data_IF_077529330018
#
_entry.id   IF_077529330018
#
_cell.length_a   1.000
_cell.length_b   1.000
_cell.length_c   1.000
_cell.angle_alpha   90.00
_cell.angle_beta   90.00
_cell.angle_gamma   90.00
#
_symmetry.space_group_name_H-M   'P 1'
#
loop_
_entity.id
_entity.type
_entity.pdbx_description
1 polymer ?
#
# COMPACT_ATOMS: atom_id res chain seq x y z
N UNK A 1 -11.76 -48.87 30.58
CA UNK A 1 -12.17 -48.14 29.24
C UNK A 1 -12.29 -46.92 29.80
N UNK A 2 -11.07 -46.58 29.16
CA UNK A 2 -10.80 -45.10 29.51
C UNK A 2 -11.18 -44.44 28.32
N UNK A 3 -12.33 -43.10 28.68
CA UNK A 3 -12.64 -42.17 27.16
C UNK A 3 -11.59 -41.02 27.32
N UNK A 4 -11.38 -40.97 26.02
CA UNK A 4 -10.77 -39.80 25.58
C UNK A 4 -11.27 -38.37 25.83
N UNK A 5 -10.71 -37.63 26.35
CA UNK A 5 -11.28 -35.90 27.01
C UNK A 5 -11.22 -35.12 25.40
N UNK A 6 -11.72 -34.01 25.20
CA UNK A 6 -12.37 -33.55 24.00
C UNK A 6 -10.83 -32.28 24.32
N UNK A 7 -10.53 -31.89 23.02
CA UNK A 7 -9.19 -31.51 22.97
C UNK A 7 -9.90 -29.85 22.38
N UNK A 8 -9.11 -29.17 22.81
CA UNK A 8 -9.21 -27.66 22.42
C UNK A 8 -10.03 -27.60 20.98
N UNK A 9 -10.94 -27.15 21.05
CA UNK A 9 -11.38 -26.29 19.81
C UNK A 9 -11.31 -25.30 19.30
N UNK A 10 -9.97 -24.86 19.27
CA UNK A 10 -9.58 -23.59 18.53
C UNK A 10 -10.73 -23.50 17.00
N UNK A 11 -11.51 -22.97 17.25
CA UNK A 11 -12.19 -22.18 15.91
C UNK A 11 -11.20 -22.01 15.29
N UNK A 12 -10.87 -22.99 13.84
CA UNK A 12 -10.28 -21.97 13.07
C UNK A 12 -11.50 -21.48 11.85
N UNK A 13 -11.86 -19.64 11.78
CA UNK A 13 -13.15 -19.34 10.96
C UNK A 13 -13.16 -17.91 11.30
N UNK A 14 -14.12 -17.43 11.10
CA UNK A 14 -14.49 -16.07 11.38
C UNK A 14 -14.82 -14.98 13.01
N UNK A 15 -14.12 -15.69 13.64
CA UNK A 15 -13.91 -15.32 15.50
C UNK A 15 -13.03 -14.42 15.95
N UNK A 16 -12.75 -12.84 15.25
CA UNK A 16 -12.10 -11.86 16.11
C UNK A 16 -12.80 -10.67 14.84
N UNK A 17 -12.71 -9.76 15.41
CA UNK A 17 -13.19 -7.93 14.37
C UNK A 17 -11.95 -8.11 13.71
N UNK A 18 -12.08 -8.20 12.86
CA UNK A 18 -11.32 -8.48 11.56
C UNK A 18 -12.02 -8.46 10.38
N UNK A 19 -12.46 -7.50 9.52
CA UNK A 19 -12.93 -7.08 8.63
C UNK A 19 -12.93 -8.25 7.28
N UNK A 20 -11.71 -8.46 7.31
CA UNK A 20 -11.67 -9.86 6.32
C UNK A 20 -11.50 -10.91 7.38
N UNK A 21 -12.10 -12.46 7.17
CA UNK A 21 -11.28 -13.40 8.24
C UNK A 21 -10.05 -14.44 7.12
N UNK A 22 -9.27 -14.40 8.36
CA UNK A 22 -7.87 -15.17 7.65
C UNK A 22 -8.51 -16.54 7.02
N UNK A 23 -8.27 -17.17 6.06
CA UNK A 23 -8.48 -18.29 5.50
C UNK A 23 -8.39 -19.53 6.24
N UNK A 24 -9.20 -20.57 6.40
CA UNK A 24 -9.19 -22.11 6.64
C UNK A 24 -7.61 -22.79 6.56
N UNK A 25 -6.86 -23.27 7.61
CA UNK A 25 -5.64 -23.50 7.17
C UNK A 25 -4.28 -22.55 7.56
N UNK A 26 -4.37 -21.05 7.79
CA UNK A 26 -3.98 -20.22 8.12
C UNK A 26 -2.24 -20.49 8.55
N UNK A 27 -2.70 -21.30 9.54
CA UNK A 27 -1.16 -21.61 10.72
C UNK A 27 -0.46 -22.84 9.78
N UNK A 28 -0.92 -23.32 8.84
CA UNK A 28 -0.44 -24.43 8.30
C UNK A 28 0.11 -23.86 6.49
N UNK A 29 -0.22 -22.24 6.76
CA UNK A 29 0.49 -21.86 5.26
C UNK A 29 1.35 -21.05 5.90
N UNK A 30 1.49 -20.29 7.12
CA UNK A 30 2.09 -19.77 7.93
C UNK A 30 3.64 -20.49 8.29
N UNK A 31 3.09 -21.61 8.49
CA UNK A 31 4.21 -22.70 9.28
C UNK A 31 5.41 -22.92 7.62
N UNK A 32 4.65 -23.21 6.82
CA UNK A 32 5.36 -23.33 4.89
C UNK A 32 5.66 -22.13 5.37
N UNK A 33 5.71 -21.01 5.16
CA UNK A 33 6.11 -19.62 4.72
C UNK A 33 7.20 -19.53 5.92
N UNK A 34 7.37 -19.75 6.89
CA UNK A 34 8.27 -19.68 8.02
C UNK A 34 9.40 -20.43 7.89
N UNK A 35 8.85 -21.70 7.43
CA UNK A 35 10.07 -22.95 6.80
C UNK A 35 10.55 -22.77 6.03
N UNK A 36 10.13 -22.22 4.84
CA UNK A 36 10.55 -21.41 3.12
C UNK A 36 11.59 -20.62 3.57
N UNK A 37 11.66 -19.76 3.90
CA UNK A 37 12.31 -18.71 4.64
C UNK A 37 13.46 -19.17 5.74
N UNK A 38 13.69 -20.15 6.12
CA UNK A 38 14.56 -20.54 7.35
C UNK A 38 14.34 -19.62 8.56
N UNK A 39 12.91 -19.41 8.79
CA UNK A 39 12.78 -18.50 10.23
C UNK A 39 13.66 -17.51 10.35
N UNK A 40 14.00 -16.89 9.05
CA UNK A 40 14.87 -15.21 9.01
C UNK A 40 13.91 -14.58 8.67
N UNK A 41 14.15 -13.41 8.91
CA UNK A 41 13.56 -11.71 8.34
C UNK A 41 13.67 -11.75 6.72
N UNK A 42 12.76 -11.99 5.80
CA UNK A 42 13.06 -11.76 4.29
C UNK A 42 13.46 -10.22 3.86
N UNK A 43 13.42 -9.31 4.88
CA UNK A 43 13.65 -7.60 4.79
C UNK A 43 14.77 -7.39 4.10
N UNK A 44 15.08 -6.97 3.02
CA UNK A 44 16.29 -6.49 2.74
C UNK A 44 16.57 -4.83 3.37
N UNK A 45 17.41 -4.13 3.89
CA UNK A 45 17.93 -2.85 4.14
C UNK A 45 19.51 -2.99 3.50
N UNK A 46 19.68 -2.10 3.32
CA UNK A 46 21.28 -2.07 2.66
C UNK A 46 21.79 -3.18 1.92
N UNK A 47 21.03 -3.94 0.96
CA UNK A 47 21.49 -4.63 0.34
C UNK A 47 21.84 -6.12 0.82
N UNK A 48 21.62 -6.10 1.97
CA UNK A 48 21.30 -7.01 3.08
C UNK A 48 20.34 -7.61 2.96
N UNK A 49 20.15 -9.01 3.20
CA UNK A 49 18.98 -9.32 4.14
C UNK A 49 19.25 -9.63 5.57
N UNK A 50 18.32 -8.75 6.42
CA UNK A 50 18.10 -9.08 8.03
C UNK A 50 18.43 -10.26 8.52
N UNK A 51 19.21 -10.19 9.53
CA UNK A 51 19.68 -11.38 10.35
C UNK A 51 18.51 -11.93 11.23
N UNK A 52 18.08 -11.04 11.84
CA UNK A 52 16.86 -11.52 13.10
C UNK A 52 15.67 -12.55 12.51
N UNK A 53 15.48 -13.14 13.71
CA UNK A 53 14.85 -14.47 13.63
C UNK A 53 12.99 -13.48 13.09
N UNK A 54 12.54 -14.23 12.14
CA UNK A 54 10.93 -13.54 11.57
C UNK A 54 10.03 -14.66 12.02
N UNK A 55 9.08 -13.87 12.93
CA UNK A 55 7.73 -14.47 13.16
C UNK A 55 6.26 -14.60 12.74
N UNK A 56 6.68 -13.26 11.68
CA UNK A 56 5.10 -12.90 11.29
C UNK A 56 5.61 -13.09 9.77
N UNK A 57 3.97 -13.66 9.04
CA UNK A 57 3.98 -13.69 7.72
C UNK A 57 3.28 -12.24 7.32
N UNK A 58 4.03 -11.77 6.55
CA UNK A 58 3.39 -10.57 5.71
C UNK A 58 3.68 -10.45 4.54
N UNK A 59 2.30 -10.09 3.55
CA UNK A 59 1.64 -9.96 2.81
C UNK A 59 2.64 -9.31 1.88
N UNK A 60 3.16 -9.63 0.66
CA UNK A 60 4.25 -8.99 -0.14
C UNK A 60 3.44 -7.73 -1.30
N UNK A 61 2.24 -8.48 -1.45
CA UNK A 61 1.46 -7.64 -3.14
C UNK A 61 -0.16 -7.62 -2.32
N UNK A 62 -1.23 -8.28 -2.92
CA UNK A 62 -2.48 -7.98 -2.69
C UNK A 62 -2.79 -8.69 -1.41
N UNK A 63 -3.35 -7.90 -0.30
CA UNK A 63 -4.15 -8.25 1.09
C UNK A 63 -4.73 -9.60 1.20
N UNK A 64 -5.61 -9.79 0.03
CA UNK A 64 -6.55 -11.16 0.03
C UNK A 64 -5.91 -12.48 -0.76
N UNK A 65 -4.80 -12.19 -1.46
CA UNK A 65 -4.11 -13.51 -1.63
C UNK A 65 -3.42 -14.23 -0.66
N UNK A 66 -3.46 -15.18 -0.23
CA UNK A 66 -3.33 -16.25 0.35
C UNK A 66 -1.95 -17.06 0.44
N UNK A 67 -1.37 -17.00 -0.57
CA UNK A 67 -0.43 -18.13 -1.83
C UNK A 67 0.44 -17.71 -0.78
N UNK A 68 1.95 -18.82 -0.91
CA UNK A 68 3.15 -18.96 -0.13
C UNK A 68 3.64 -17.85 -1.29
N UNK A 69 3.84 -18.27 -1.99
CA UNK A 69 4.23 -16.79 -3.20
C UNK A 69 4.52 -15.47 -2.86
N UNK A 70 3.27 -14.80 -2.26
CA UNK A 70 2.41 -13.39 -1.84
C UNK A 70 2.84 -13.36 -0.58
N UNK A 71 3.28 -14.08 0.80
CA UNK A 71 3.95 -14.10 1.91
C UNK A 71 5.17 -14.40 2.28
N UNK A 72 5.63 -13.47 3.84
CA UNK A 72 7.16 -13.39 3.29
C UNK A 72 7.16 -13.74 5.09
N UNK A 73 8.37 -14.11 5.42
CA UNK A 73 8.90 -13.77 7.11
C UNK A 73 9.24 -12.33 7.38
N UNK A 74 8.96 -11.81 8.27
CA UNK A 74 9.38 -10.88 8.69
C UNK A 74 9.49 -10.85 10.29
N UNK A 75 10.57 -10.44 11.12
CA UNK A 75 10.58 -9.99 12.46
C UNK A 75 10.12 -8.80 12.50
N UNK A 76 9.38 -9.06 14.32
CA UNK A 76 8.65 -8.15 14.57
C UNK A 76 9.21 -6.19 14.30
N UNK A 77 10.36 -6.39 14.13
CA UNK A 77 10.72 -4.74 13.49
C UNK A 77 10.25 -4.35 12.04
N UNK A 78 10.59 -5.15 11.43
CA UNK A 78 10.27 -4.84 9.80
C UNK A 78 8.72 -4.64 9.15
N UNK A 79 8.09 -5.81 10.10
CA UNK A 79 6.61 -6.17 10.25
C UNK A 79 5.93 -4.48 10.97
N UNK A 80 6.16 -4.26 11.65
CA UNK A 80 5.76 -2.75 12.03
C UNK A 80 6.17 -1.76 10.87
N UNK A 81 7.24 -1.64 11.17
CA UNK A 81 7.93 -0.71 9.63
C UNK A 81 6.85 -1.01 8.27
N UNK A 82 7.22 -2.10 7.88
CA UNK A 82 6.04 -2.42 6.60
C UNK A 82 4.63 -2.18 7.00
N UNK A 83 3.87 -2.30 8.34
CA UNK A 83 2.53 -2.07 8.34
C UNK A 83 2.13 0.22 8.44
N UNK A 84 3.55 0.28 9.29
CA UNK A 84 4.01 1.36 8.76
C UNK A 84 3.82 2.37 8.05
N UNK A 85 4.53 1.69 6.67
CA UNK A 85 4.79 2.07 5.33
C UNK A 85 3.44 1.84 4.84
N UNK A 86 2.72 1.09 4.78
CA UNK A 86 1.21 0.67 4.20
C UNK A 86 0.09 1.89 4.52
N UNK A 87 0.51 2.28 6.04
CA UNK A 87 -0.36 3.00 6.35
C UNK A 87 -0.43 4.51 6.27
N UNK A 88 1.14 4.74 5.79
CA UNK A 88 1.40 6.12 5.28
C UNK A 88 1.13 5.99 4.20
N UNK A 89 1.50 5.13 3.16
CA UNK A 89 0.60 4.75 1.73
C UNK A 89 -1.10 5.11 1.54
N UNK A 90 -1.52 4.68 2.24
CA UNK A 90 -3.32 4.65 2.47
C UNK A 90 -4.01 5.91 3.42
N UNK A 91 -3.52 6.19 3.53
CA UNK A 91 -3.93 7.45 4.23
C UNK A 91 -4.57 8.74 3.89
N UNK A 92 -3.54 9.03 2.05
CA UNK A 92 -4.38 10.00 0.99
C UNK A 92 -3.36 11.50 1.92
N UNK A 93 -4.12 12.52 1.00
CA UNK A 93 -3.12 14.22 1.70
C UNK A 93 -3.66 14.01 3.07
N UNK A 94 -2.61 14.85 3.83
CA UNK A 94 -2.72 15.03 5.01
C UNK A 94 -4.41 16.25 4.52
N UNK A 95 -5.37 16.46 6.00
CA UNK A 95 -6.26 17.85 5.18
C UNK A 95 -5.76 19.32 6.14
N UNK A 96 -5.59 20.10 4.75
CA UNK A 96 -5.31 21.03 5.80
C UNK A 96 -5.38 21.80 6.95
N UNK A 97 -4.03 22.15 7.04
CA UNK A 97 -4.51 22.28 8.84
C UNK A 97 -4.74 23.64 9.20
N UNK A 98 -5.60 24.81 7.87
CA UNK A 98 -6.51 25.47 7.97
C UNK A 98 -6.92 25.47 8.07
N UNK A 99 -8.03 25.59 9.18
CA UNK A 99 -9.67 25.65 8.96
C UNK A 99 -10.26 26.61 8.17
N UNK A 100 -11.31 26.48 7.27
CA UNK A 100 -11.86 27.31 6.60
C UNK A 100 -12.82 28.26 7.41
N UNK A 101 -12.53 29.43 6.79
CA UNK A 101 -13.24 30.89 7.55
C UNK A 101 -14.42 30.44 8.35
N UNK A 102 -15.13 30.85 9.50
CA UNK A 102 -16.31 30.63 10.23
C UNK A 102 -17.01 31.91 9.19
N UNK A 103 -18.33 30.57 8.75
CA UNK A 103 -19.52 31.52 7.79
C UNK A 103 -20.01 31.66 9.30
N UNK A 104 -20.13 33.45 9.17
CA UNK A 104 -21.21 34.30 9.90
C UNK A 104 -22.33 33.95 9.99
N UNK A 105 -23.19 34.05 10.78
CA UNK A 105 -24.72 33.35 10.89
C UNK A 105 -25.00 34.91 10.17
N UNK A 106 -25.33 36.65 10.55
CA UNK A 106 -25.57 36.87 9.79
C UNK A 106 -25.20 37.74 7.83
N UNK A 107 -24.48 36.65 7.37
CA UNK A 107 -23.96 36.71 6.14
C UNK A 107 -24.82 35.46 4.78
N UNK A 108 -25.90 36.01 4.98
CA UNK A 108 -26.71 35.42 4.00
C UNK A 108 -26.05 36.11 2.50
N UNK A 109 -25.36 34.68 1.86
CA UNK A 109 -24.72 34.69 0.66
C UNK A 109 -26.35 35.42 -0.61
N UNK A 110 -25.89 36.59 -1.21
CA UNK A 110 -26.60 37.18 -2.02
C UNK A 110 -26.56 36.17 -3.55
N UNK A 111 -27.02 34.99 -3.28
CA UNK A 111 -27.40 34.26 -4.05
C UNK A 111 -28.11 35.06 -5.36
N UNK A 112 -27.15 35.44 -6.23
CA UNK A 112 -27.34 36.72 -7.61
C UNK A 112 -28.76 35.62 -8.54
N UNK A 113 -29.75 35.90 -7.78
CA UNK A 113 -31.05 35.50 -8.62
C UNK A 113 -30.81 36.67 -9.96
N UNK A 114 -31.02 36.45 -10.98
CA UNK A 114 -31.61 36.37 -12.68
C UNK A 114 -30.58 37.02 -13.56
N UNK A 115 -30.32 36.68 -14.73
CA UNK A 115 -29.80 37.36 -15.75
C UNK A 115 -29.08 36.16 -16.84
N UNK A 116 -30.15 35.57 -17.81
CA UNK A 116 -29.77 35.02 -18.54
C UNK A 116 -30.05 35.70 -20.07
N UNK A 117 -29.03 35.72 -20.68
CA UNK A 117 -29.23 36.08 -22.32
C UNK A 117 -28.30 36.74 -22.60
N UNK A 118 -27.46 36.54 -23.71
CA UNK A 118 -26.63 37.26 -24.85
C UNK A 118 -25.87 35.72 -25.06
N UNK A 119 -26.01 34.86 -26.00
CA UNK A 119 -25.89 35.07 -27.39
C UNK A 119 -25.03 36.20 -28.22
N UNK A 120 -23.90 35.94 -28.93
CA UNK A 120 -23.43 35.18 -29.38
C UNK A 120 -22.24 35.51 -30.20
N UNK A 121 -21.04 34.83 -31.15
CA UNK A 121 -20.07 33.91 -30.83
C UNK A 121 -19.31 33.88 -31.47
N UNK A 122 -17.89 32.55 -31.00
CA UNK A 122 -17.03 32.13 -32.27
C UNK A 122 -15.70 32.83 -32.15
N UNK A 123 -14.63 32.71 -32.01
CA UNK A 123 -13.66 32.49 -32.62
C UNK A 123 -12.71 31.37 -31.93
N UNK A 124 -12.58 30.44 -32.50
CA UNK A 124 -11.53 28.91 -32.12
C UNK A 124 -9.83 29.72 -32.38
N UNK A 125 -9.20 29.85 -31.66
CA UNK A 125 -7.59 29.60 -31.75
C UNK A 125 -7.54 28.65 -31.15
N UNK A 126 -7.99 27.32 -31.85
CA UNK A 126 -6.93 26.47 -32.02
C UNK A 126 -5.66 26.10 -32.36
N UNK A 127 -4.83 25.33 -31.44
CA UNK A 127 -3.56 24.80 -32.11
C UNK A 127 -2.36 25.45 -31.83
N UNK A 128 -1.40 25.46 -30.61
CA UNK A 128 -0.30 24.55 -31.41
C UNK A 128 0.48 23.48 -30.07
N UNK A 129 0.30 21.86 -30.26
CA UNK A 129 1.53 21.05 -30.25
C UNK A 129 2.06 20.78 -31.34
N UNK A 130 2.93 20.25 -31.87
CA UNK A 130 4.10 19.61 -30.64
C UNK A 130 5.44 20.29 -31.81
N UNK A 131 6.36 19.95 -30.93
CA UNK A 131 7.42 19.58 -32.10
C UNK A 131 8.67 18.42 -30.57
N UNK A 132 8.63 17.03 -30.99
CA UNK A 132 9.52 16.50 -30.40
C UNK A 132 10.71 16.07 -31.60
N UNK A 133 11.87 16.93 -31.24
CA UNK A 133 12.92 17.12 -31.99
C UNK A 133 14.26 17.05 -31.00
N UNK A 134 14.59 16.52 -30.15
CA UNK A 134 16.36 16.28 -30.40
C UNK A 134 16.59 14.99 -29.97
N UNK A 135 17.68 14.55 -31.36
CA UNK A 135 17.90 12.94 -31.45
C UNK A 135 18.75 12.69 -30.31
N UNK A 136 19.00 11.07 -30.34
CA UNK A 136 19.52 10.43 -29.34
C UNK A 136 21.04 11.01 -29.66
N UNK A 137 21.78 10.60 -28.40
CA UNK A 137 23.45 10.89 -28.77
C UNK A 137 23.94 9.40 -28.80
N UNK A 138 24.16 8.88 -29.76
CA UNK A 138 25.26 7.60 -29.82
C UNK A 138 25.97 7.57 -28.44
N UNK A 139 26.45 6.23 -27.79
CA UNK A 139 27.23 6.24 -27.28
C UNK A 139 28.93 6.44 -27.37
N UNK A 140 29.30 6.81 -26.14
CA UNK A 140 30.93 6.37 -26.04
C UNK A 140 30.77 5.25 -24.93
N UNK A 141 31.84 4.70 -25.93
CA UNK A 141 31.85 3.01 -25.01
C UNK A 141 32.98 2.95 -23.63
N UNK A 142 33.01 1.93 -22.89
CA UNK A 142 33.96 1.84 -22.20
C UNK A 142 35.36 1.73 -22.64
N UNK A 143 36.14 2.35 -21.27
CA UNK A 143 37.22 1.10 -20.16
C UNK A 143 37.79 1.87 -19.52
N UNK A 144 38.57 1.23 -18.68
CA UNK A 144 38.44 0.44 -17.45
C UNK A 144 38.84 1.37 -16.33
N UNK A 145 38.93 0.54 -15.21
CA UNK A 145 39.74 1.02 -13.90
C UNK A 145 40.63 0.22 -13.74
N UNK A 146 41.55 -0.10 -13.38
CA UNK A 146 41.65 0.81 -11.53
C UNK A 146 43.71 1.71 -11.62
N UNK A 147 43.83 2.41 -10.42
CA UNK A 147 44.81 1.87 -9.44
C UNK A 147 44.00 1.56 -8.18
#
# INVERSE_FOLDING_TARGET
>A
MTQPQPGDHWTEGASSRRTAPRPTGWKTIRAEVLARDGHQCTWIEDGERCAEEGTDADHIGAPDDHSTGNLRTLCGYHHRKRTALQANQARGPLPSRQRPAPRHPGLIETSSVTGQDSTTPSSPHQRRRPNPSRPAHPGTPDDPPPF
#
